data_IF_366192172316
#
_entry.id   IF_366192172316
#
_cell.length_a   1.000
_cell.length_b   1.000
_cell.length_c   1.000
_cell.angle_alpha   90.00
_cell.angle_beta   90.00
_cell.angle_gamma   90.00
#
_symmetry.space_group_name_H-M   'P 1'
#
loop_
_entity.id
_entity.type
_entity.pdbx_description
1 polymer ?
#
# COMPACT_ATOMS: atom_id res chain seq x y z
N UNK A 1 -14.74 40.86 67.46
CA UNK A 1 -16.34 41.07 68.30
C UNK A 1 -17.33 40.02 67.95
N UNK A 2 -17.55 39.17 68.17
CA UNK A 2 -18.66 38.03 68.37
C UNK A 2 -19.98 39.15 67.91
N UNK A 3 -21.12 39.01 67.42
CA UNK A 3 -22.18 39.31 67.64
C UNK A 3 -23.25 38.44 66.60
N UNK A 4 -23.29 36.92 67.71
CA UNK A 4 -24.72 36.34 67.03
C UNK A 4 -26.08 37.34 67.04
N UNK A 5 -27.44 37.20 66.16
CA UNK A 5 -28.11 37.70 66.50
C UNK A 5 -29.67 36.41 65.96
N UNK A 6 -30.31 36.44 66.87
CA UNK A 6 -30.99 35.05 66.35
C UNK A 6 -32.09 34.91 65.38
N UNK A 7 -32.81 33.87 65.26
CA UNK A 7 -33.89 33.55 64.34
C UNK A 7 -34.80 34.23 65.46
N UNK A 8 -36.10 35.11 64.29
CA UNK A 8 -37.43 34.91 64.79
C UNK A 8 -38.25 34.41 63.84
N UNK A 9 -38.98 33.32 64.11
CA UNK A 9 -40.14 32.46 63.38
C UNK A 9 -41.43 33.95 62.56
N UNK A 10 -41.65 33.43 61.59
CA UNK A 10 -42.89 33.59 61.47
C UNK A 10 -43.53 32.90 60.52
N UNK A 11 -44.63 32.44 61.13
CA UNK A 11 -45.73 31.70 60.46
C UNK A 11 -46.24 32.63 59.08
N UNK A 12 -46.59 31.77 57.75
CA UNK A 12 -47.10 32.51 57.04
C UNK A 12 -47.58 30.88 55.83
N UNK A 13 -48.76 30.54 55.99
CA UNK A 13 -49.52 30.18 55.76
C UNK A 13 -49.52 29.44 54.04
N UNK A 14 -49.69 28.13 54.04
CA UNK A 14 -49.57 27.37 52.76
C UNK A 14 -51.06 27.70 52.15
N UNK A 15 -50.33 27.80 50.90
CA UNK A 15 -51.66 28.12 49.66
C UNK A 15 -50.96 27.24 48.34
N UNK A 16 -51.37 25.73 48.50
CA UNK A 16 -51.38 24.58 47.75
C UNK A 16 -51.76 25.01 45.88
N UNK A 17 -50.98 25.40 45.30
CA UNK A 17 -51.35 25.41 43.64
C UNK A 17 -51.19 24.01 43.08
N UNK A 18 -51.96 23.58 42.01
CA UNK A 18 -51.65 22.43 41.46
C UNK A 18 -50.26 22.14 40.52
N UNK A 19 -49.24 21.24 41.08
CA UNK A 19 -48.44 21.47 40.39
C UNK A 19 -48.36 20.49 39.16
N UNK A 20 -48.59 21.38 38.52
CA UNK A 20 -48.40 20.85 36.43
C UNK A 20 -47.05 19.82 36.32
N UNK A 21 -47.35 19.11 35.40
CA UNK A 21 -46.47 17.82 35.01
C UNK A 21 -45.13 18.60 34.74
N UNK A 22 -44.36 18.37 35.21
CA UNK A 22 -42.53 18.78 35.37
C UNK A 22 -42.46 17.90 33.84
N UNK A 23 -42.38 18.86 32.83
CA UNK A 23 -41.29 18.36 31.50
C UNK A 23 -40.13 17.94 31.94
N UNK A 24 -40.07 16.87 31.71
CA UNK A 24 -38.76 16.16 31.66
C UNK A 24 -37.61 16.74 30.65
N UNK A 25 -36.81 17.29 31.29
CA UNK A 25 -35.26 17.64 29.73
C UNK A 25 -35.26 16.58 29.31
N UNK A 26 -35.40 16.02 28.40
CA UNK A 26 -34.90 15.07 27.26
C UNK A 26 -33.56 15.20 27.47
N UNK A 27 -32.90 13.70 28.32
CA UNK A 27 -31.37 13.18 28.27
C UNK A 27 -30.86 13.54 26.55
N UNK A 28 -30.36 14.77 26.02
CA UNK A 28 -29.65 14.86 24.86
C UNK A 28 -28.60 13.55 24.78
N UNK A 29 -29.10 12.59 24.41
CA UNK A 29 -27.93 11.60 24.52
C UNK A 29 -26.99 12.44 23.29
N UNK A 30 -26.05 12.67 23.97
CA UNK A 30 -24.96 13.10 23.36
C UNK A 30 -24.49 12.52 21.73
N UNK A 31 -23.87 13.12 20.73
CA UNK A 31 -23.64 12.49 19.54
C UNK A 31 -23.01 10.88 19.89
N UNK A 32 -23.50 9.87 18.93
CA UNK A 32 -22.86 8.53 19.49
C UNK A 32 -22.07 8.13 19.13
N UNK A 33 -21.22 7.71 20.40
CA UNK A 33 -19.64 7.37 20.24
C UNK A 33 -18.90 6.87 19.01
N UNK A 34 -17.78 7.34 18.28
CA UNK A 34 -17.30 7.38 17.19
C UNK A 34 -17.04 5.80 17.17
N UNK A 35 -17.77 5.01 16.35
CA UNK A 35 -17.07 3.59 16.40
C UNK A 35 -15.50 3.18 16.29
N UNK A 36 -15.15 2.41 17.24
CA UNK A 36 -13.72 1.67 17.26
C UNK A 36 -13.37 1.48 16.07
N UNK A 37 -12.40 2.28 15.18
CA UNK A 37 -11.59 2.25 14.09
C UNK A 37 -10.98 0.54 14.01
N UNK A 38 -11.69 -0.50 13.78
CA UNK A 38 -10.86 -1.87 14.18
C UNK A 38 -9.71 -2.14 12.67
N UNK A 39 -8.71 -2.19 12.89
CA UNK A 39 -7.29 -2.25 12.05
C UNK A 39 -7.64 -3.86 11.47
N UNK A 40 -8.43 -4.64 12.14
CA UNK A 40 -8.35 -5.73 11.74
C UNK A 40 -9.14 -6.35 10.08
N UNK A 41 -9.79 -4.84 10.10
CA UNK A 41 -10.50 -5.45 8.33
C UNK A 41 -10.25 -6.34 7.71
N UNK A 42 -10.35 -7.68 7.26
CA UNK A 42 -10.45 -7.98 6.20
C UNK A 42 -10.62 -7.75 4.63
N UNK A 43 -10.21 -7.28 3.79
CA UNK A 43 -10.39 -6.35 2.73
C UNK A 43 -11.08 -7.16 1.63
N UNK A 44 -11.87 -6.72 0.84
CA UNK A 44 -12.94 -8.00 -0.05
C UNK A 44 -12.30 -8.37 -1.54
N UNK A 45 -11.62 -9.60 -1.89
CA UNK A 45 -10.96 -10.03 -2.59
C UNK A 45 -12.29 -10.51 -3.48
N UNK A 46 -11.75 -10.31 -4.97
CA UNK A 46 -12.16 -10.65 -5.99
C UNK A 46 -11.57 -12.24 -6.86
N UNK A 47 -11.38 -13.37 -7.48
CA UNK A 47 -11.00 -14.18 -7.89
C UNK A 47 -10.92 -13.98 -9.36
N UNK A 48 -9.67 -13.76 -9.91
CA UNK A 48 -9.19 -13.54 -10.83
C UNK A 48 -7.91 -14.66 -11.51
N UNK A 49 -8.62 -15.17 -12.71
CA UNK A 49 -7.71 -16.24 -13.35
C UNK A 49 -6.00 -15.20 -13.14
N UNK A 50 -5.05 -16.37 -13.37
CA UNK A 50 -3.39 -16.25 -12.97
C UNK A 50 -2.65 -15.81 -14.21
N UNK A 51 -3.37 -16.81 -15.29
CA UNK A 51 -2.61 -16.76 -16.09
C UNK A 51 -3.24 -16.52 -18.08
N UNK A 52 -4.11 -15.97 -17.49
CA UNK A 52 -4.99 -15.31 -18.74
C UNK A 52 -5.01 -13.32 -18.95
N UNK A 53 -3.86 -13.04 -19.80
CA UNK A 53 -3.52 -11.81 -20.12
C UNK A 53 -5.18 -11.46 -21.25
N UNK A 54 -5.94 -10.97 -20.48
CA UNK A 54 -7.24 -11.09 -21.20
C UNK A 54 -7.15 -9.68 -22.46
N UNK A 55 -7.38 -10.26 -23.96
CA UNK A 55 -7.36 -9.51 -24.79
C UNK A 55 -7.64 -8.04 -24.50
N UNK A 56 -7.69 -7.01 -24.54
CA UNK A 56 -8.10 -5.41 -24.25
C UNK A 56 -7.97 -5.06 -22.33
N UNK A 57 -7.26 -5.57 -21.19
CA UNK A 57 -6.79 -5.73 -20.39
C UNK A 57 -5.10 -5.06 -20.10
N UNK A 58 -4.88 -3.88 -20.61
CA UNK A 58 -3.35 -3.43 -20.28
C UNK A 58 -3.43 -3.26 -18.79
N UNK A 59 -3.26 -4.62 -18.20
CA UNK A 59 -2.69 -4.57 -17.02
C UNK A 59 -1.54 -5.05 -16.74
N UNK A 60 -0.73 -3.86 -16.53
CA UNK A 60 0.83 -3.73 -16.26
C UNK A 60 1.38 -4.82 -14.79
N UNK A 61 1.67 -5.60 -15.03
CA UNK A 61 2.34 -6.48 -14.04
C UNK A 61 3.61 -5.89 -13.39
N UNK A 62 3.33 -4.91 -12.12
CA UNK A 62 4.81 -4.61 -11.78
C UNK A 62 5.05 -5.41 -10.51
N UNK A 63 4.88 -6.79 -10.36
CA UNK A 63 5.21 -7.29 -9.15
C UNK A 63 6.81 -7.36 -9.18
N UNK A 64 7.92 -7.81 -7.82
CA UNK A 64 8.91 -7.12 -7.68
C UNK A 64 9.79 -8.42 -8.15
N UNK A 65 11.04 -8.07 -8.54
CA UNK A 65 11.53 -9.09 -8.94
C UNK A 65 12.60 -10.37 -7.72
N UNK A 66 12.03 -11.61 -8.09
CA UNK A 66 12.70 -12.67 -7.24
C UNK A 66 13.30 -12.35 -6.12
N UNK A 67 14.47 -11.69 -6.20
CA UNK A 67 15.58 -10.94 -5.34
C UNK A 67 14.87 -10.68 -3.75
N UNK A 68 13.59 -9.71 -4.29
CA UNK A 68 13.56 -8.80 -3.02
C UNK A 68 12.58 -9.35 -2.03
N UNK A 69 11.74 -10.74 -2.65
CA UNK A 69 11.23 -11.65 -1.39
C UNK A 69 11.65 -13.11 -1.37
N UNK A 70 13.12 -13.56 -2.05
CA UNK A 70 13.90 -14.41 -1.63
C UNK A 70 14.42 -14.50 0.47
N UNK A 71 14.32 -15.46 0.56
CA UNK A 71 15.07 -15.12 2.21
C UNK A 71 16.32 -14.55 2.49
N UNK A 72 16.77 -13.92 3.53
CA UNK A 72 18.32 -13.33 3.45
C UNK A 72 18.95 -13.86 4.16
N UNK A 73 20.17 -13.72 4.37
CA UNK A 73 21.04 -14.16 5.53
C UNK A 73 22.59 -13.43 5.06
N UNK A 74 22.38 -12.07 5.88
CA UNK A 74 23.71 -11.44 6.40
C UNK A 74 24.60 -12.28 6.89
N UNK A 75 25.93 -12.19 6.44
CA UNK A 75 27.40 -12.54 6.58
C UNK A 75 27.92 -11.20 7.17
N UNK A 76 29.30 -11.82 8.18
CA UNK A 76 30.39 -11.12 8.51
C UNK A 76 32.11 -11.44 7.93
N UNK A 77 32.92 -11.44 8.30
CA UNK A 77 34.41 -12.18 7.95
C UNK A 77 34.70 -12.89 6.84
N UNK A 78 33.79 -12.28 6.15
CA UNK A 78 33.76 -13.00 4.59
C UNK A 78 35.46 -13.40 4.34
N UNK A 79 35.79 -14.31 3.81
CA UNK A 79 37.19 -15.25 3.82
C UNK A 79 36.99 -15.75 2.21
N UNK A 80 35.76 -15.72 1.30
CA UNK A 80 36.08 -16.09 -0.22
C UNK A 80 34.68 -15.31 -0.77
N UNK A 81 34.93 -15.06 -1.83
CA UNK A 81 33.62 -14.68 -2.88
C UNK A 81 32.63 -15.32 -2.82
N UNK A 82 31.02 -15.37 -2.76
CA UNK A 82 30.28 -16.40 -2.94
C UNK A 82 29.66 -15.70 -4.97
N UNK A 83 28.91 -17.25 -5.28
CA UNK A 83 28.58 -17.07 -6.50
C UNK A 83 27.37 -17.13 -6.57
N UNK A 84 26.72 -16.36 -7.29
CA UNK A 84 25.03 -16.50 -7.75
C UNK A 84 25.33 -18.30 -8.56
N UNK A 85 24.11 -18.69 -8.26
CA UNK A 85 23.59 -20.17 -8.35
C UNK A 85 24.27 -21.76 -7.79
N UNK A 86 25.28 -20.66 -7.20
CA UNK A 86 25.80 -21.35 -5.90
C UNK A 86 24.58 -21.94 -4.62
N UNK A 87 25.30 -23.42 -3.94
CA UNK A 87 24.39 -24.08 -2.81
C UNK A 87 25.26 -23.87 -1.80
N UNK A 88 24.48 -22.49 -1.08
CA UNK A 88 25.15 -22.47 0.32
C UNK A 88 24.73 -23.76 1.64
N UNK A 89 25.40 -23.53 2.39
CA UNK A 89 25.50 -24.23 3.58
C UNK A 89 25.61 -24.15 4.56
N UNK A 90 24.96 -24.37 5.93
CA UNK A 90 25.65 -23.25 7.62
C UNK A 90 25.88 -24.64 8.33
N UNK A 91 26.95 -24.73 8.54
CA UNK A 91 27.69 -25.56 8.86
C UNK A 91 27.22 -26.26 10.09
N UNK A 92 26.44 -25.81 11.10
CA UNK A 92 26.22 -25.57 12.45
C UNK A 92 24.64 -26.49 12.17
N UNK A 93 23.78 -25.60 11.27
CA UNK A 93 22.17 -25.51 11.56
C UNK A 93 22.54 -26.87 10.22
N UNK A 94 22.92 -27.39 9.86
CA UNK A 94 22.32 -28.17 8.15
C UNK A 94 22.04 -26.98 7.30
N UNK A 95 21.29 -26.18 7.39
CA UNK A 95 20.21 -25.23 6.15
C UNK A 95 21.38 -25.35 5.45
N UNK A 96 20.30 -25.34 4.23
CA UNK A 96 20.83 -24.91 3.13
C UNK A 96 20.18 -23.54 2.00
N UNK A 97 20.73 -23.46 0.88
CA UNK A 97 19.79 -22.61 0.02
C UNK A 97 20.74 -22.16 -0.94
N UNK A 98 19.86 -22.14 -2.27
CA UNK A 98 20.52 -21.34 -3.75
C UNK A 98 21.14 -20.07 -3.67
N UNK A 99 22.20 -19.34 -3.96
CA UNK A 99 22.14 -18.14 -4.14
C UNK A 99 21.51 -17.47 -5.01
N UNK A 100 20.90 -16.28 -5.01
CA UNK A 100 20.60 -15.64 -6.40
C UNK A 100 20.90 -14.50 -6.16
N UNK A 101 21.43 -13.90 -5.00
CA UNK A 101 21.97 -12.60 -5.12
C UNK A 101 23.10 -12.70 -4.32
N UNK A 102 24.27 -11.80 -4.36
CA UNK A 102 25.03 -11.29 -3.31
C UNK A 102 25.18 -9.72 -3.23
N UNK A 103 24.43 -9.27 -2.24
CA UNK A 103 25.42 -7.53 -1.84
C UNK A 103 26.28 -7.11 -1.31
N UNK A 104 27.54 -8.04 -1.54
CA UNK A 104 29.16 -7.36 -1.10
C UNK A 104 29.60 -6.64 -1.14
N UNK A 105 29.74 -5.99 0.43
CA UNK A 105 30.07 -4.93 1.39
C UNK A 105 31.76 -5.11 1.30
N UNK A 106 32.37 -6.39 0.68
CA UNK A 106 33.96 -6.62 1.35
C UNK A 106 34.08 -7.45 1.95
N UNK A 107 34.35 -6.90 3.76
CA UNK A 107 34.22 -8.88 4.47
C UNK A 107 32.45 -8.95 5.22
N UNK A 108 31.68 -8.18 4.42
CA UNK A 108 30.07 -8.17 5.11
C UNK A 108 29.46 -7.99 3.98
N UNK A 109 27.85 -8.42 3.90
CA UNK A 109 27.08 -8.32 3.19
C UNK A 109 26.01 -9.37 3.29
N UNK A 110 25.41 -9.20 2.16
CA UNK A 110 23.70 -10.10 2.43
C UNK A 110 23.71 -10.79 0.77
N UNK A 111 23.58 -12.08 1.33
CA UNK A 111 23.04 -13.63 0.67
C UNK A 111 21.33 -13.02 0.67
N UNK A 112 21.25 -13.41 -0.82
CA UNK A 112 19.68 -13.28 -0.98
C UNK A 112 19.75 -15.26 -1.19
N UNK A 113 18.61 -15.44 -0.85
CA UNK A 113 18.91 -17.27 -1.03
C UNK A 113 17.54 -17.53 -1.53
N UNK A 114 17.08 -18.37 -2.42
CA UNK A 114 16.45 -19.37 -2.91
C UNK A 114 16.32 -21.04 -2.50
N UNK A 115 15.43 -21.93 -2.83
CA UNK A 115 14.92 -22.99 -2.29
C UNK A 115 15.65 -23.39 -1.11
N UNK A 116 15.37 -22.59 0.30
CA UNK A 116 15.96 -22.61 1.34
C UNK A 116 15.23 -24.08 2.35
N UNK A 117 16.14 -24.69 2.76
CA UNK A 117 15.60 -26.48 3.74
C UNK A 117 16.15 -25.65 4.73
N UNK A 118 15.92 -25.77 5.62
CA UNK A 118 16.33 -25.44 7.40
C UNK A 118 16.46 -24.30 7.55
N UNK A 119 17.06 -24.10 8.67
CA UNK A 119 16.72 -22.13 9.56
C UNK A 119 18.37 -22.26 9.72
N UNK A 120 19.18 -21.09 8.97
CA UNK A 120 20.31 -20.62 9.15
C UNK A 120 20.42 -19.75 10.57
N UNK A 121 21.18 -20.32 11.35
CA UNK A 121 21.31 -19.49 12.61
C UNK A 121 22.27 -18.79 12.62
N UNK A 122 22.19 -17.43 13.75
CA UNK A 122 22.80 -16.22 13.86
C UNK A 122 24.57 -16.52 14.30
N UNK A 123 25.70 -16.20 13.66
CA UNK A 123 26.81 -16.51 14.01
C UNK A 123 27.66 -18.02 13.84
N UNK A 124 26.70 -18.88 12.72
CA UNK A 124 27.44 -19.81 12.51
C UNK A 124 28.12 -20.21 10.92
N UNK A 125 29.35 -20.88 10.62
CA UNK A 125 29.73 -20.57 9.34
C UNK A 125 29.03 -20.89 8.63
N UNK A 126 28.83 -19.92 7.29
CA UNK A 126 28.25 -20.68 6.03
C UNK A 126 29.65 -20.76 5.26
N UNK A 127 29.18 -21.60 4.53
CA UNK A 127 30.35 -22.40 3.04
C UNK A 127 29.21 -22.12 1.61
N UNK A 128 29.85 -21.97 0.76
CA UNK A 128 29.00 -22.44 -0.23
C UNK A 128 29.54 -23.75 -1.23
N UNK A 129 28.76 -24.37 -1.68
CA UNK A 129 29.28 -25.93 -1.97
C UNK A 129 30.32 -25.68 -3.13
N UNK A 130 30.69 -24.61 -4.00
CA UNK A 130 31.73 -24.38 -4.93
C UNK A 130 32.20 -23.09 -4.64
N UNK A 131 31.59 -22.31 -4.16
CA UNK A 131 32.28 -20.69 -3.90
C UNK A 131 32.07 -20.33 -2.18
N UNK A 132 32.73 -19.69 -1.75
CA UNK A 132 32.62 -17.82 -0.86
C UNK A 132 32.55 -19.29 0.51
N UNK A 133 33.13 -18.57 1.34
CA UNK A 133 32.76 -18.59 3.09
C UNK A 133 32.65 -17.43 3.96
N UNK A 134 31.80 -17.47 5.17
CA UNK A 134 31.62 -16.32 6.07
C UNK A 134 31.29 -16.94 7.79
N UNK A 135 30.55 -15.67 8.18
CA UNK A 135 30.03 -16.17 9.31
C UNK A 135 28.68 -15.29 8.97
N UNK A 136 27.39 -16.01 9.18
CA UNK A 136 26.26 -15.68 9.12
C UNK A 136 26.07 -14.60 10.80
N UNK A 137 26.17 -13.29 10.07
CA UNK A 137 25.58 -12.38 10.86
C UNK A 137 24.33 -11.73 11.57
N UNK A 138 23.37 -12.82 10.54
CA UNK A 138 22.15 -12.79 11.33
C UNK A 138 21.46 -14.38 10.96
N UNK A 139 20.48 -14.69 12.03
CA UNK A 139 19.81 -15.73 11.54
C UNK A 139 19.13 -15.25 10.05
N UNK A 140 18.53 -16.87 9.30
CA UNK A 140 17.98 -16.55 8.12
C UNK A 140 16.23 -15.85 8.18
N UNK A 141 16.29 -14.78 7.48
CA UNK A 141 15.57 -13.37 7.92
C UNK A 141 14.56 -14.03 6.30
N UNK A 142 12.80 -13.78 6.78
CA UNK A 142 12.06 -13.87 5.72
C UNK A 142 12.44 -12.99 4.95
N UNK A 143 12.47 -12.80 3.39
CA UNK A 143 12.58 -11.72 2.15
C UNK A 143 11.76 -10.69 2.39
N UNK A 144 11.77 -9.53 2.41
CA UNK A 144 10.77 -8.29 2.29
C UNK A 144 9.39 -8.98 1.42
N UNK A 145 8.42 -8.79 2.07
CA UNK A 145 7.12 -9.44 1.37
C UNK A 145 6.82 -8.30 0.70
N UNK A 146 6.30 -8.60 -0.66
CA UNK A 146 5.63 -7.38 -1.79
C UNK A 146 4.34 -8.11 -2.15
N UNK A 147 3.60 -7.21 -1.96
CA UNK A 147 2.14 -7.50 -3.18
C UNK A 147 2.48 -7.31 -4.13
N UNK A 148 1.98 -8.16 -5.28
CA UNK A 148 1.94 -8.33 -6.62
C UNK A 148 1.03 -7.01 -6.79
N UNK A 149 1.23 -5.84 -7.56
CA UNK A 149 0.54 -4.84 -8.22
C UNK A 149 0.46 -4.42 -9.43
N UNK A 150 -1.11 -4.54 -10.17
CA UNK A 150 -1.13 -4.06 -11.51
C UNK A 150 -2.02 -3.45 -11.21
N UNK A 151 -1.73 -2.13 -12.41
CA UNK A 151 -2.83 -1.07 -12.92
C UNK A 151 -2.73 -0.99 -14.32
N UNK A 152 -4.04 -0.52 -14.54
CA UNK A 152 -4.23 0.21 -16.16
C UNK A 152 -3.68 1.19 -16.06
N UNK A 153 -3.23 1.97 -17.27
CA UNK A 153 -2.62 3.47 -17.81
C UNK A 153 -3.84 4.17 -16.81
N UNK A 154 -3.23 5.72 -16.51
CA UNK A 154 -3.62 6.44 -15.81
C UNK A 154 -4.83 7.14 -17.13
N UNK A 155 -6.15 7.33 -16.27
CA UNK A 155 -6.95 7.76 -17.18
C UNK A 155 -8.03 8.93 -16.75
N UNK A 156 -9.14 9.71 -17.30
CA UNK A 156 -9.34 11.00 -17.07
C UNK A 156 -11.08 10.63 -16.98
N UNK A 157 -11.89 11.45 -16.10
CA UNK A 157 -12.91 11.43 -15.94
C UNK A 157 -13.52 13.12 -15.66
N UNK A 158 -14.45 13.33 -15.97
CA UNK A 158 -15.58 14.16 -15.81
C UNK A 158 -16.56 14.31 -14.79
N UNK A 159 -16.52 14.80 -13.51
CA UNK A 159 -17.41 13.81 -12.76
C UNK A 159 -17.85 15.57 -11.64
N UNK A 160 -18.83 15.82 -11.36
CA UNK A 160 -19.64 16.91 -10.02
C UNK A 160 -19.26 16.66 -8.56
N UNK A 161 -18.27 17.32 -7.87
CA UNK A 161 -17.67 17.33 -7.25
C UNK A 161 -18.55 17.97 -6.27
N UNK A 162 -18.94 17.77 -4.84
CA UNK A 162 -19.90 18.55 -3.93
C UNK A 162 -18.67 20.00 -3.71
N UNK A 163 -18.88 20.89 -3.51
CA UNK A 163 -18.85 22.19 -3.07
C UNK A 163 -17.90 22.85 -4.38
N UNK A 164 -16.94 21.56 -5.38
CA UNK A 164 -16.01 22.30 -6.33
C UNK A 164 -16.45 22.32 -7.59
N UNK A 165 -18.07 21.51 -7.91
CA UNK A 165 -18.83 21.56 -8.84
C UNK A 165 -17.85 20.81 -9.84
N UNK A 166 -17.97 20.74 -11.67
CA UNK A 166 -18.01 20.44 -12.28
C UNK A 166 -16.39 19.85 -12.05
N UNK A 167 -15.66 18.70 -12.49
CA UNK A 167 -13.91 18.37 -12.24
C UNK A 167 -13.85 17.58 -13.09
N UNK A 168 -12.71 17.73 -13.82
CA UNK A 168 -11.95 16.86 -14.38
C UNK A 168 -11.08 15.82 -13.30
N UNK A 169 -11.22 14.55 -13.06
CA UNK A 169 -10.51 13.59 -11.80
C UNK A 169 -8.85 13.25 -13.21
N UNK A 170 -8.04 12.81 -12.81
CA UNK A 170 -7.08 11.68 -13.19
C UNK A 170 -7.38 10.61 -12.39
N UNK A 171 -7.51 9.63 -12.71
CA UNK A 171 -7.83 8.01 -11.62
C UNK A 171 -6.63 6.70 -12.26
N UNK A 172 -6.02 6.36 -11.20
CA UNK A 172 -5.19 5.40 -11.39
C UNK A 172 -6.29 3.89 -11.10
N UNK A 173 -7.02 2.93 -11.60
CA UNK A 173 -7.23 1.28 -11.52
C UNK A 173 -6.04 0.70 -11.01
N UNK A 174 -6.03 -0.36 -10.15
CA UNK A 174 -5.28 -1.34 -9.72
C UNK A 174 -5.70 -2.43 -8.92
N UNK A 175 -5.19 -3.46 -9.41
CA UNK A 175 -5.35 -4.79 -8.55
C UNK A 175 -4.29 -5.00 -7.64
N UNK A 176 -4.45 -5.64 -6.45
CA UNK A 176 -3.33 -5.77 -5.87
C UNK A 176 -3.41 -7.22 -4.90
N UNK A 177 -2.55 -8.56 -5.30
CA UNK A 177 -2.64 -9.91 -4.89
C UNK A 177 -1.62 -10.19 -3.62
N UNK A 178 -2.23 -10.67 -3.09
CA UNK A 178 -0.64 -11.39 -1.70
C UNK A 178 -0.45 -12.60 -2.06
N UNK A 179 0.73 -12.69 -2.52
CA UNK A 179 0.96 -13.66 -2.67
C UNK A 179 2.43 -14.51 -1.67
N UNK A 180 2.28 -13.70 -0.41
CA UNK A 180 3.36 -13.97 0.23
C UNK A 180 3.24 -15.07 1.46
N UNK A 181 1.79 -15.78 1.04
CA UNK A 181 1.02 -16.98 2.02
C UNK A 181 0.58 -16.67 3.60
N UNK A 182 1.01 -15.49 3.95
CA UNK A 182 0.30 -15.05 5.28
C UNK A 182 -0.69 -13.67 4.86
N UNK A 183 -1.81 -14.14 5.65
CA UNK A 183 -2.51 -12.03 5.72
C UNK A 183 -1.56 -11.01 5.98
N UNK A 184 -1.19 -9.91 5.19
CA UNK A 184 -0.58 -8.85 4.99
C UNK A 184 -1.44 -7.45 4.99
N UNK A 185 -0.89 -6.59 5.96
CA UNK A 185 -1.40 -5.43 5.94
C UNK A 185 -1.47 -4.46 5.38
N UNK A 186 -2.23 -3.82 4.40
CA UNK A 186 -2.26 -3.22 3.15
C UNK A 186 -2.76 -1.51 3.35
N UNK A 187 -1.86 -0.71 3.75
CA UNK A 187 -1.85 0.72 3.96
C UNK A 187 -1.52 1.66 2.85
N UNK A 188 -1.76 1.99 1.45
CA UNK A 188 -1.45 2.64 0.17
C UNK A 188 -1.58 3.86 0.45
N UNK A 189 -0.06 4.62 -0.06
CA UNK A 189 0.10 5.93 0.12
C UNK A 189 0.13 5.99 -1.71
N UNK A 190 -0.59 6.90 -2.30
CA UNK A 190 -0.37 7.36 -3.46
C UNK A 190 0.15 8.42 -4.00
N UNK A 191 0.91 8.82 -4.63
CA UNK A 191 2.01 10.57 -4.93
C UNK A 191 1.82 10.61 -6.48
N UNK A 192 1.10 11.89 -7.22
CA UNK A 192 1.77 11.93 -8.34
C UNK A 192 2.64 13.11 -8.41
N UNK A 193 3.70 12.95 -9.34
CA UNK A 193 4.53 13.94 -9.19
C UNK A 193 4.74 14.21 -10.37
N UNK A 194 4.28 15.93 -10.78
CA UNK A 194 4.41 16.51 -12.30
C UNK A 194 5.82 16.77 -12.47
N UNK A 195 6.55 17.07 -13.26
CA UNK A 195 7.79 17.69 -14.40
C UNK A 195 8.86 18.75 -13.36
N UNK A 196 7.99 19.02 -13.17
CA UNK A 196 8.18 20.36 -12.11
C UNK A 196 8.46 19.94 -10.67
N UNK A 197 8.23 19.02 -10.43
CA UNK A 197 8.53 18.15 -9.07
C UNK A 197 7.48 18.46 -7.92
N UNK A 198 6.16 19.11 -8.40
CA UNK A 198 5.07 19.16 -7.54
C UNK A 198 4.19 17.79 -6.99
N UNK A 199 4.20 17.56 -6.01
CA UNK A 199 3.87 15.83 -5.29
C UNK A 199 2.21 16.36 -4.51
N UNK A 200 1.48 15.61 -5.64
CA UNK A 200 0.01 15.80 -4.95
C UNK A 200 -0.50 14.50 -4.76
N UNK A 201 -0.50 14.22 -3.47
CA UNK A 201 -1.84 12.83 -2.84
C UNK A 201 -2.80 12.52 -3.42
N UNK A 202 -3.08 11.35 -2.79
CA UNK A 202 -4.19 11.00 -3.44
C UNK A 202 -5.76 11.40 -2.41
N UNK A 203 -6.63 11.94 -3.43
CA UNK A 203 -7.83 12.42 -3.03
C UNK A 203 -9.13 11.78 -2.88
N UNK A 204 -9.46 12.11 -1.80
CA UNK A 204 -10.83 11.01 -1.05
C UNK A 204 -11.93 11.68 -1.78
N UNK A 205 -12.41 11.10 -2.71
CA UNK A 205 -13.49 11.39 -3.56
C UNK A 205 -14.51 9.91 -3.77
N UNK A 206 -15.53 9.47 -2.65
CA UNK A 206 -16.06 8.68 -2.61
C UNK A 206 -17.19 8.59 -3.88
N UNK A 207 -17.64 9.50 -4.47
CA UNK A 207 -18.91 9.65 -5.48
C UNK A 207 -18.12 9.13 -6.56
N UNK A 208 -16.50 9.38 -6.47
CA UNK A 208 -15.70 9.12 -7.89
C UNK A 208 -15.69 7.67 -7.97
N UNK A 209 -15.64 6.49 -6.94
CA UNK A 209 -15.27 5.73 -7.31
C UNK A 209 -16.70 5.08 -7.70
N UNK A 210 -17.65 5.40 -7.83
CA UNK A 210 -18.51 4.51 -8.32
C UNK A 210 -18.84 4.18 -9.60
N UNK A 211 -18.68 5.91 -9.90
CA UNK A 211 -18.63 6.04 -11.72
C UNK A 211 -17.63 5.36 -12.43
N UNK A 212 -16.17 5.22 -11.54
CA UNK A 212 -15.24 4.40 -12.03
C UNK A 212 -15.58 3.12 -12.24
N UNK A 213 -16.16 2.66 -10.98
CA UNK A 213 -16.51 1.19 -10.62
C UNK A 213 -17.55 0.67 -12.14
N UNK A 214 -18.69 1.79 -12.38
CA UNK A 214 -19.50 1.39 -13.55
C UNK A 214 -18.73 1.22 -14.88
N UNK A 215 -17.66 1.81 -14.82
CA UNK A 215 -16.88 2.27 -16.07
C UNK A 215 -16.30 1.16 -16.35
N UNK A 216 -15.50 0.72 -15.19
CA UNK A 216 -14.01 -0.38 -15.20
C UNK A 216 -15.04 -1.76 -15.45
N UNK A 217 -16.06 -1.84 -14.45
CA UNK A 217 -16.56 -3.28 -14.36
C UNK A 217 -17.59 -3.33 -15.37
N UNK A 218 -18.15 -2.68 -15.74
CA UNK A 218 -19.11 -2.78 -17.14
C UNK A 218 -18.94 -2.86 -18.16
N UNK A 219 -17.51 -2.46 -19.27
CA UNK A 219 -17.18 -2.27 -20.33
C UNK A 219 -17.22 -3.70 -21.32
N UNK A 220 -17.74 -4.27 -21.85
CA UNK A 220 -18.29 -5.14 -22.60
C UNK A 220 -17.16 -5.48 -23.56
N UNK A 221 -15.79 -5.26 -23.69
CA UNK A 221 -14.81 -5.55 -24.09
C UNK A 221 -14.14 -6.75 -23.67
N UNK A 222 -14.62 -6.77 -22.12
CA UNK A 222 -14.31 -8.17 -21.06
C UNK A 222 -14.88 -9.42 -21.64
N UNK A 223 -14.75 -10.06 -22.76
CA UNK A 223 -14.98 -10.98 -23.68
C UNK A 223 -13.93 -11.93 -22.57
N UNK A 224 -14.54 -12.48 -21.45
CA UNK A 224 -13.70 -12.94 -20.43
C UNK A 224 -14.38 -12.78 -18.56
N UNK A 225 -14.61 -11.52 -18.58
CA UNK A 225 -15.14 -10.70 -17.92
C UNK A 225 -16.60 -11.33 -16.93
N UNK A 226 -16.66 -12.79 -16.64
CA UNK A 226 -17.33 -12.90 -15.75
C UNK A 226 -16.71 -12.63 -14.28
N UNK A 227 -15.64 -11.74 -14.13
CA UNK A 227 -15.00 -12.22 -12.89
C UNK A 227 -15.18 -10.97 -11.86
N UNK A 228 -15.59 -9.65 -12.19
CA UNK A 228 -15.27 -8.54 -11.53
C UNK A 228 -16.52 -7.58 -11.66
N UNK A 229 -17.43 -7.93 -12.36
CA UNK A 229 -19.18 -7.44 -12.86
C UNK A 229 -19.77 -7.22 -10.99
N UNK A 230 -19.95 -6.46 -10.44
CA UNK A 230 -20.53 -6.38 -8.83
C UNK A 230 -19.58 -6.29 -8.39
N UNK A 231 -18.19 -6.69 -8.08
CA UNK A 231 -16.82 -6.63 -7.41
C UNK A 231 -16.76 -5.02 -6.51
N UNK A 232 -16.51 -4.73 -5.79
CA UNK A 232 -16.40 -3.61 -4.89
C UNK A 232 -14.83 -3.08 -5.65
N UNK A 233 -15.02 -1.36 -5.95
CA UNK A 233 -13.91 -1.17 -5.75
C UNK A 233 -13.27 0.31 -4.62
N UNK A 234 -12.43 -0.38 -4.58
CA UNK A 234 -12.22 0.81 -2.80
C UNK A 234 -11.35 1.85 -3.57
N UNK A 235 -11.62 3.41 -2.94
CA UNK A 235 -10.78 4.24 -2.92
C UNK A 235 -10.23 4.49 -1.58
N UNK A 236 -9.41 5.44 -1.24
CA UNK A 236 -8.38 5.89 -0.59
C UNK A 236 -9.15 5.68 0.98
N UNK A 237 -10.26 5.65 1.56
CA UNK A 237 -10.66 5.28 2.89
C UNK A 237 -10.55 3.96 3.19
N UNK A 238 -11.30 3.23 1.91
CA UNK A 238 -11.57 1.72 2.40
C UNK A 238 -10.92 1.16 1.88
N UNK A 239 -9.77 1.16 1.53
CA UNK A 239 -8.26 0.32 0.81
C UNK A 239 -7.14 0.25 1.94
N UNK A 240 -7.41 0.72 3.12
CA UNK A 240 -6.75 -0.09 4.14
C UNK A 240 -7.14 -0.76 4.83
N UNK A 241 -6.49 -2.50 5.12
CA UNK A 241 -7.35 -3.64 5.54
C UNK A 241 -6.26 -4.63 5.10
N UNK A 242 -6.30 -5.59 6.26
CA UNK A 242 -5.62 -6.84 5.84
C UNK A 242 -6.38 -7.47 4.67
N UNK A 243 -4.91 -7.98 3.36
CA UNK A 243 -5.38 -8.52 2.38
C UNK A 243 -4.87 -10.20 3.02
N UNK A 244 -5.91 -11.04 2.59
CA UNK A 244 -5.45 -12.97 2.57
C UNK A 244 -4.82 -12.80 1.43
N UNK A 245 -4.15 -13.84 2.46
CA UNK A 245 -3.10 -15.06 1.16
C UNK A 245 -4.04 -15.84 0.14
N UNK A 246 -3.70 -15.28 -1.36
CA UNK A 246 -3.85 -16.05 -2.83
C UNK A 246 -3.37 -17.19 -2.39
N UNK A 247 -4.48 -18.71 -2.19
CA UNK A 247 -3.30 -19.82 -2.06
C UNK A 247 -3.44 -21.03 -3.49
N UNK A 248 -5.17 -20.30 -3.58
CA UNK A 248 -5.23 -20.84 -5.34
C UNK A 248 -3.87 -20.92 -6.37
N UNK A 249 -3.55 -21.77 -7.22
CA UNK A 249 -2.08 -21.81 -7.60
C UNK A 249 -2.79 -21.33 -9.55
N UNK A 250 -4.14 -21.34 -9.30
CA UNK A 250 -4.77 -21.08 -11.19
C UNK A 250 -5.22 -19.57 -11.00
N UNK A 251 -5.94 -18.85 -9.52
CA UNK A 251 -6.96 -18.08 -9.62
C UNK A 251 -5.90 -17.37 -8.02
N UNK A 252 -6.26 -15.84 -8.63
CA UNK A 252 -5.61 -15.00 -7.48
C UNK A 252 -6.81 -14.27 -7.06
N UNK A 253 -6.60 -13.93 -5.64
CA UNK A 253 -7.87 -13.71 -4.50
C UNK A 253 -6.86 -11.96 -4.85
N UNK A 254 -7.66 -11.23 -5.52
CA UNK A 254 -7.12 -9.57 -6.00
C UNK A 254 -8.21 -8.52 -4.86
N UNK A 255 -7.32 -7.50 -4.25
CA UNK A 255 -8.36 -6.61 -3.83
C UNK A 255 -8.15 -5.60 -4.89
N UNK A 256 -9.54 -5.01 -5.83
CA UNK A 256 -9.16 -3.51 -6.55
C UNK A 256 -9.61 -2.31 -5.71
N UNK A 257 -8.12 -1.46 -6.66
CA UNK A 257 -8.31 -0.36 -5.79
C UNK A 257 -8.40 0.81 -7.15
N UNK A 258 -8.80 2.50 -6.56
CA UNK A 258 -8.94 3.24 -7.41
C UNK A 258 -7.88 4.59 -6.29
N UNK A 259 -6.62 5.01 -7.03
CA UNK A 259 -6.38 6.45 -6.79
C UNK A 259 -6.97 7.78 -7.46
N UNK A 260 -7.31 9.26 -6.82
CA UNK A 260 -7.94 10.31 -7.31
C UNK A 260 -6.84 11.26 -7.30
N UNK A 261 -6.56 12.42 -8.38
CA UNK A 261 -6.10 13.45 -8.41
C UNK A 261 -7.04 14.47 -9.16
N UNK A 262 -7.35 15.40 -8.53
CA UNK A 262 -8.38 16.54 -9.68
C UNK A 262 -6.95 16.93 -10.52
N UNK A 263 -7.63 17.10 -11.49
CA UNK A 263 -6.71 17.46 -12.53
C UNK A 263 -6.48 19.38 -12.81
N UNK A 264 -5.88 19.94 -12.26
CA UNK A 264 -5.55 21.26 -12.23
C UNK A 264 -5.14 21.65 -13.14
N UNK A 265 -4.49 22.78 -13.17
CA UNK A 265 -3.65 23.19 -14.11
C UNK A 265 -2.52 22.72 -14.77
N UNK A 266 -1.73 22.92 -13.34
CA UNK A 266 -0.41 22.19 -12.81
C UNK A 266 0.29 20.62 -13.71
N UNK A 267 -0.96 20.21 -12.70
CA UNK A 267 -1.21 18.64 -13.60
C UNK A 267 -1.58 18.12 -15.17
N UNK A 268 -2.07 19.21 -15.77
CA UNK A 268 -2.57 19.98 -16.81
C UNK A 268 -1.77 20.71 -18.08
N UNK A 269 -0.29 21.15 -17.83
CA UNK A 269 0.71 21.58 -18.20
C UNK A 269 2.19 20.70 -18.40
N UNK A 270 1.83 19.90 -17.67
CA UNK A 270 2.77 18.61 -17.31
C UNK A 270 3.57 18.14 -18.51
N UNK A 271 4.42 17.52 -19.24
CA UNK A 271 4.48 16.74 -20.20
C UNK A 271 5.04 15.32 -19.83
N UNK A 272 5.15 14.90 -18.22
CA UNK A 272 5.15 13.78 -18.04
C UNK A 272 5.16 13.67 -16.28
N UNK A 273 4.13 12.96 -15.97
CA UNK A 273 3.81 12.41 -15.04
C UNK A 273 4.45 10.98 -14.23
N UNK A 274 4.89 11.11 -13.09
CA UNK A 274 5.49 9.96 -12.25
C UNK A 274 4.32 9.66 -11.25
N UNK A 275 4.06 8.37 -11.06
CA UNK A 275 2.67 7.75 -9.85
C UNK A 275 3.62 6.75 -8.97
N UNK A 276 4.22 7.15 -7.34
CA UNK A 276 4.45 6.90 -6.32
C UNK A 276 3.39 5.99 -6.02
N UNK A 277 3.87 4.31 -5.73
CA UNK A 277 3.20 4.15 -4.66
C UNK A 277 3.89 2.90 -3.42
N UNK A 278 3.46 3.51 -2.36
CA UNK A 278 3.60 2.89 -1.66
C UNK A 278 3.35 2.10 -0.63
N UNK A 279 3.39 1.19 0.37
CA UNK A 279 2.51 -0.13 1.51
C UNK A 279 2.70 -1.55 0.43
N UNK A 280 3.53 -1.30 -0.22
CA UNK A 280 3.09 -2.07 -1.38
C UNK A 280 4.12 -3.22 -0.73
N UNK A 281 4.99 -2.96 0.09
CA UNK A 281 6.04 -3.93 1.12
C UNK A 281 6.54 -3.24 2.45
N UNK A 282 7.53 -4.39 3.12
CA UNK A 282 7.49 -3.51 4.16
C UNK A 282 9.55 -3.06 3.76
N UNK A 283 9.70 -3.18 2.68
CA UNK A 283 11.22 -2.71 2.39
C UNK A 283 11.71 -1.72 2.81
N UNK A 284 12.33 -1.54 3.64
CA UNK A 284 13.43 0.10 3.81
C UNK A 284 14.83 -0.35 3.40
N UNK A 285 15.43 0.78 3.91
CA UNK A 285 16.57 1.67 3.91
C UNK A 285 16.86 2.47 4.74
N UNK A 286 17.85 2.02 5.30
CA UNK A 286 18.41 3.00 7.03
C UNK A 286 19.83 3.77 6.35
N UNK A 287 20.21 4.73 5.78
CA UNK A 287 21.52 5.38 5.18
C UNK A 287 21.59 6.05 6.50
N UNK A 288 22.86 5.96 6.83
CA UNK A 288 23.22 7.19 8.54
C UNK A 288 23.61 8.80 7.01
N UNK A 289 23.11 9.75 7.49
CA UNK A 289 23.44 10.62 6.68
C UNK A 289 24.77 11.54 7.62
N UNK A 290 25.39 12.65 6.76
CA UNK A 290 26.41 13.25 7.22
C UNK A 290 26.59 13.99 8.83
N UNK A 291 24.59 14.25 9.01
CA UNK A 291 24.66 14.84 10.56
C UNK A 291 24.86 13.03 11.76
N UNK A 292 24.69 12.31 11.45
CA UNK A 292 24.56 11.04 11.86
C UNK A 292 23.01 11.15 12.31
N UNK A 293 22.25 11.85 11.40
CA UNK A 293 20.74 11.91 11.32
C UNK A 293 20.68 10.19 10.51
N UNK A 294 19.57 9.24 10.97
CA UNK A 294 18.80 8.35 10.20
C UNK A 294 18.15 8.90 8.81
N UNK A 295 18.45 8.43 7.66
CA UNK A 295 17.68 8.93 6.60
C UNK A 295 16.94 7.38 6.18
N UNK A 296 15.37 7.43 6.45
CA UNK A 296 14.85 6.12 6.32
C UNK A 296 13.83 6.19 5.15
N UNK A 297 14.10 5.35 3.97
CA UNK A 297 13.66 5.67 2.85
C UNK A 297 12.26 4.25 3.12
N UNK A 298 11.86 3.88 2.54
CA UNK A 298 10.42 2.72 1.75
C UNK A 298 10.53 2.99 0.41
N UNK A 299 10.69 1.18 0.28
CA UNK A 299 10.59 0.62 -1.37
C UNK A 299 9.01 1.12 -1.81
N UNK A 300 9.35 1.73 -2.35
CA UNK A 300 7.96 2.59 -3.44
C UNK A 300 8.26 1.86 -4.72
N UNK A 301 7.13 2.07 -5.91
CA UNK A 301 6.70 1.63 -6.53
C UNK A 301 6.61 2.61 -7.55
N UNK A 302 7.51 3.12 -8.79
CA UNK A 302 7.50 4.91 -9.36
C UNK A 302 6.89 3.94 -10.99
N UNK A 303 5.94 4.70 -11.11
CA UNK A 303 5.36 4.33 -12.75
C UNK A 303 5.59 5.70 -13.50
N UNK A 304 6.01 5.65 -14.64
CA UNK A 304 6.40 6.27 -15.26
C UNK A 304 5.60 6.94 -16.88
N UNK A 305 4.77 8.08 -16.37
CA UNK A 305 4.29 8.53 -17.92
C UNK A 305 4.70 9.32 -18.85
N UNK A 306 4.12 9.11 -20.37
CA UNK A 306 4.61 10.20 -21.27
C UNK A 306 2.94 11.63 -21.29
N UNK A 307 3.04 12.65 -21.31
CA UNK A 307 1.67 13.18 -21.12
C UNK A 307 2.23 14.38 -22.60
N UNK A 308 1.45 14.57 -23.36
CA UNK A 308 1.60 15.87 -24.25
C UNK A 308 1.14 17.11 -23.27
N UNK A 309 1.70 17.90 -22.85
CA UNK A 309 1.45 19.31 -21.62
C UNK A 309 0.36 20.05 -22.79
N UNK A 310 -0.62 19.28 -23.09
CA UNK A 310 -1.65 20.17 -23.44
C UNK A 310 -3.02 20.65 -22.53
N UNK A 311 -2.81 21.56 -22.38
CA UNK A 311 -3.91 22.00 -21.25
C UNK A 311 -5.39 22.10 -21.63
N UNK A 312 -5.44 22.62 -22.89
CA UNK A 312 -6.93 22.26 -24.02
C UNK A 312 -7.59 21.38 -23.94
N UNK A 313 -7.01 20.36 -24.38
CA UNK A 313 -7.67 18.83 -25.58
C UNK A 313 -6.58 17.85 -25.12
N UNK A 314 -6.90 17.53 -23.55
CA UNK A 314 -6.22 16.09 -22.84
C UNK A 314 -7.00 15.00 -23.32
N UNK A 315 -6.67 13.82 -24.28
CA UNK A 315 -7.62 12.99 -24.34
C UNK A 315 -6.98 11.45 -23.69
N UNK A 316 -7.53 10.83 -23.53
CA UNK A 316 -7.22 9.66 -22.40
C UNK A 316 -6.31 9.05 -23.16
N UNK A 317 -6.21 8.23 -24.38
CA UNK A 317 -5.46 8.12 -25.21
C UNK A 317 -3.93 8.41 -25.64
N UNK A 318 -4.02 9.48 -25.05
CA UNK A 318 -2.82 10.32 -25.38
C UNK A 318 -1.40 10.28 -24.18
N UNK A 319 -2.04 9.74 -22.81
CA UNK A 319 -1.42 9.09 -21.60
C UNK A 319 -0.73 7.93 -21.72
N UNK A 320 0.87 7.85 -22.02
CA UNK A 320 1.47 6.89 -22.59
C UNK A 320 2.26 6.51 -21.80
N UNK A 321 2.13 5.23 -20.80
CA UNK A 321 3.71 4.60 -19.84
C UNK A 321 4.91 4.69 -21.11
N UNK A 322 6.02 5.16 -20.37
CA UNK A 322 7.70 5.48 -20.83
C UNK A 322 8.15 3.85 -20.49
N UNK A 323 9.13 3.83 -21.22
CA UNK A 323 10.05 2.12 -21.14
C UNK A 323 11.29 2.87 -20.46
N UNK A 324 11.68 2.32 -19.40
CA UNK A 324 10.48 1.18 -18.77
C UNK A 324 8.99 2.09 -18.26
N UNK A 325 7.97 1.32 -17.75
CA UNK A 325 7.23 1.89 -17.38
C UNK A 325 7.04 1.95 -16.03
N UNK A 326 7.72 1.28 -15.44
CA UNK A 326 7.76 1.47 -13.92
C UNK A 326 9.07 0.96 -13.34
N UNK A 327 9.46 1.34 -12.31
CA UNK A 327 10.65 1.20 -11.63
C UNK A 327 10.63 0.92 -9.98
N UNK A 328 11.27 -0.44 -9.36
CA UNK A 328 11.18 -0.16 -7.95
C UNK A 328 12.49 1.08 -7.04
N UNK A 329 11.68 1.71 -6.42
CA UNK A 329 13.18 2.94 -6.07
C UNK A 329 12.64 3.00 -4.52
N UNK A 330 14.04 3.35 -3.66
CA UNK A 330 13.75 3.65 -2.40
C UNK A 330 13.58 5.16 -1.53
N UNK A 331 12.16 5.86 -1.50
CA UNK A 331 12.07 6.96 -1.70
C UNK A 331 11.00 7.21 -0.37
#
# INVERSE_FOLDING_TARGET
>A
MRHTVRLVAVLGVCLGGPVGPSHGFAQDSGPAPIPEFTLDQTLPTVQIPRRSPRVNETVIDATPLPRDKAPQVDYREQQANFKIGDQVTGQNSGATGTILADDDQGLEGTLTLGQVQGVFEEGESIAGQQSGSATADSALREGVWVLDFAFKPLRTRTIDIPNLGRRTVLYLYYRVVNRSGKPRMFVPQFFLETDDGQRSPDVVLPQAVEVVRVREHTSPTAAGAASVVGAPLLGAVRVTGMIPPSEEDEVDEAVLGVAFWVLDEEIARSDSLKVFVRGLSDGLQITQGEDGAQDVRYKTLRIDFDTPGDEFDRREREIRLKTPAYEWVYD
#
